data_IF_655756814976
#
_entry.id   IF_655756814976
#
_cell.length_a   1.000
_cell.length_b   1.000
_cell.length_c   1.000
_cell.angle_alpha   90.00
_cell.angle_beta   90.00
_cell.angle_gamma   90.00
#
_symmetry.space_group_name_H-M   'P 1'
#
loop_
_entity.id
_entity.type
_entity.pdbx_description
1 polymer ?
#
# COMPACT_ATOMS: atom_id res chain seq x y z
N UNK A 1 7.44 -24.60 24.00
CA UNK A 1 6.17 -25.14 23.34
C UNK A 1 5.64 -24.49 21.72
N UNK A 2 5.26 -25.30 21.12
CA UNK A 2 4.38 -25.24 19.61
C UNK A 2 3.48 -24.34 19.91
N UNK A 3 3.55 -23.20 19.69
CA UNK A 3 1.85 -22.39 20.35
C UNK A 3 1.33 -22.11 18.74
N UNK A 4 0.33 -22.36 18.82
CA UNK A 4 -0.46 -22.24 17.27
C UNK A 4 -0.97 -20.94 17.35
N UNK A 5 0.13 -20.20 17.27
CA UNK A 5 0.05 -18.45 16.80
C UNK A 5 1.00 -18.21 15.83
N UNK A 6 0.03 -17.40 14.88
CA UNK A 6 0.93 -17.53 13.64
C UNK A 6 1.39 -15.42 13.55
N UNK A 7 2.80 -15.75 13.12
CA UNK A 7 3.39 -14.09 13.41
C UNK A 7 3.10 -14.11 11.91
N UNK A 8 2.59 -12.89 11.43
CA UNK A 8 2.39 -12.04 10.27
C UNK A 8 3.31 -10.47 10.18
N UNK A 9 4.06 -10.68 9.89
CA UNK A 9 4.66 -9.03 8.94
C UNK A 9 3.81 -8.59 8.60
N UNK A 10 3.44 -7.15 9.17
CA UNK A 10 2.56 -5.99 8.34
C UNK A 10 3.48 -5.10 8.30
N UNK A 11 2.88 -4.14 7.20
CA UNK A 11 3.35 -2.75 7.25
C UNK A 11 3.27 -1.94 8.48
N UNK A 12 3.99 -0.50 8.52
CA UNK A 12 4.11 0.30 9.54
C UNK A 12 2.62 0.99 9.50
N UNK A 13 2.15 1.35 10.83
CA UNK A 13 1.18 1.84 10.87
C UNK A 13 1.63 3.66 11.04
N UNK A 14 2.35 3.77 11.00
CA UNK A 14 3.16 5.30 10.94
C UNK A 14 3.09 5.86 12.61
N UNK A 15 3.33 5.28 13.50
CA UNK A 15 3.39 5.43 15.05
C UNK A 15 5.12 4.99 15.17
N UNK A 16 5.80 5.55 14.20
CA UNK A 16 7.39 5.47 14.19
C UNK A 16 7.88 5.41 15.45
N UNK A 17 7.58 6.71 16.26
CA UNK A 17 8.23 7.15 17.29
C UNK A 17 7.96 5.64 18.60
N UNK A 18 7.20 4.75 18.44
CA UNK A 18 6.27 4.00 19.48
C UNK A 18 6.88 2.12 18.84
N UNK A 19 7.80 2.58 17.75
CA UNK A 19 8.01 0.95 16.61
C UNK A 19 9.43 0.63 18.02
N UNK A 20 9.52 -1.17 17.94
CA UNK A 20 8.60 -1.91 16.83
C UNK A 20 7.43 -1.98 17.65
N UNK A 21 6.52 -2.28 16.84
CA UNK A 21 4.93 -2.39 17.38
C UNK A 21 4.55 -3.69 17.23
N UNK A 22 3.94 -4.81 18.28
CA UNK A 22 2.93 -5.78 17.93
C UNK A 22 2.05 -5.56 18.18
N UNK A 23 1.06 -6.12 17.31
CA UNK A 23 -0.07 -6.36 17.92
C UNK A 23 -0.66 -8.32 17.96
N UNK A 24 -1.52 -7.96 19.20
CA UNK A 24 -1.65 -9.16 19.79
C UNK A 24 -3.58 -9.30 19.42
N UNK A 25 -3.73 -10.30 18.48
CA UNK A 25 -5.59 -10.52 18.22
C UNK A 25 -5.72 -11.95 18.90
N UNK A 26 -6.25 -11.69 19.84
CA UNK A 26 -6.68 -13.18 21.25
C UNK A 26 -8.42 -13.11 21.31
N UNK A 27 -8.73 -14.23 21.08
CA UNK A 27 -10.51 -14.36 21.38
C UNK A 27 -10.63 -14.23 22.88
N UNK A 28 -11.68 -13.14 22.96
CA UNK A 28 -12.31 -12.47 24.26
C UNK A 28 -11.54 -11.13 24.51
N UNK A 29 -10.59 -10.84 23.87
CA UNK A 29 -9.84 -9.54 23.94
C UNK A 29 -10.13 -8.63 22.40
N UNK A 30 -9.75 -7.27 22.40
CA UNK A 30 -9.69 -6.32 21.58
C UNK A 30 -8.57 -6.98 20.97
N UNK A 31 -8.02 -6.42 19.48
CA UNK A 31 -6.94 -6.26 18.84
C UNK A 31 -6.10 -5.36 19.70
N UNK A 32 -5.21 -5.87 20.69
CA UNK A 32 -4.05 -4.81 21.35
C UNK A 32 -2.75 -4.45 20.49
N UNK A 33 -2.23 -3.13 20.39
CA UNK A 33 -1.28 -2.50 20.15
C UNK A 33 -0.20 -2.15 20.71
N UNK A 34 0.91 -2.83 21.10
CA UNK A 34 2.03 -2.69 22.51
C UNK A 34 3.18 -2.05 21.62
N UNK A 35 3.40 -1.25 22.21
CA UNK A 35 4.74 -0.43 21.78
C UNK A 35 6.09 -0.61 22.46
N UNK A 36 7.15 -0.04 21.76
CA UNK A 36 8.75 -0.23 22.41
C UNK A 36 8.92 -1.42 22.80
N UNK A 37 8.52 -2.33 21.53
CA UNK A 37 8.73 -4.08 21.94
C UNK A 37 9.87 -4.26 21.96
N UNK A 38 10.44 -4.83 23.19
CA UNK A 38 11.94 -5.45 23.06
C UNK A 38 11.42 -7.12 23.29
N UNK A 39 12.72 -7.79 23.08
CA UNK A 39 12.97 -9.14 23.71
C UNK A 39 12.68 -9.29 25.03
N UNK A 40 12.40 -8.65 26.29
CA UNK A 40 11.95 -8.11 27.61
C UNK A 40 10.46 -8.53 27.31
N UNK A 41 9.86 -7.26 26.79
CA UNK A 41 8.59 -7.23 26.37
C UNK A 41 7.96 -7.96 25.97
N UNK A 42 8.47 -8.76 24.67
CA UNK A 42 7.97 -9.91 24.00
C UNK A 42 7.30 -11.29 24.53
N UNK A 43 8.89 -11.62 25.65
CA UNK A 43 8.89 -12.60 26.45
C UNK A 43 7.40 -13.04 27.45
N UNK A 44 7.59 -11.82 28.13
CA UNK A 44 6.30 -11.26 28.84
C UNK A 44 4.93 -11.08 28.47
N UNK A 45 4.71 -10.46 26.89
CA UNK A 45 3.48 -10.70 26.45
C UNK A 45 3.34 -12.02 26.02
N UNK A 46 4.21 -12.98 25.75
CA UNK A 46 3.82 -14.51 25.59
C UNK A 46 3.58 -14.90 26.71
N UNK A 47 4.06 -14.80 27.32
CA UNK A 47 4.03 -15.84 28.97
C UNK A 47 3.09 -15.37 29.84
N UNK A 48 2.70 -14.42 29.85
CA UNK A 48 1.53 -13.59 30.91
C UNK A 48 -0.08 -13.67 29.81
N UNK A 49 0.23 -12.90 28.44
CA UNK A 49 -1.08 -12.63 27.36
C UNK A 49 -1.41 -13.53 27.06
N UNK A 50 -0.30 -14.39 26.08
CA UNK A 50 -1.05 -15.32 24.84
C UNK A 50 -1.16 -16.49 25.52
N UNK A 51 -0.19 -16.85 26.28
CA UNK A 51 -0.43 -18.21 27.18
C UNK A 51 -1.01 -18.36 28.47
N UNK A 52 -1.12 -16.88 29.11
CA UNK A 52 -2.09 -16.63 30.35
C UNK A 52 -3.43 -15.95 29.45
N UNK A 53 -3.54 -14.66 30.54
CA UNK A 53 -4.89 -14.12 30.43
C UNK A 53 -4.76 -12.40 30.85
N UNK A 54 -3.52 -12.14 31.51
CA UNK A 54 -2.83 -10.61 31.38
C UNK A 54 -2.44 -10.03 30.54
N UNK A 55 -3.80 -8.62 30.42
CA UNK A 55 -3.20 -7.87 28.91
C UNK A 55 -1.89 -7.21 28.93
N UNK A 56 -1.12 -7.20 30.20
CA UNK A 56 0.25 -6.73 30.13
C UNK A 56 -0.35 -5.06 29.53
N UNK A 57 -1.66 -4.26 30.52
CA UNK A 57 -1.54 -2.94 30.02
C UNK A 57 -0.96 -1.89 29.98
N UNK A 58 0.14 -2.17 30.88
CA UNK A 58 1.54 -1.19 31.15
C UNK A 58 2.20 -1.18 29.51
N UNK A 59 2.16 -1.97 28.89
CA UNK A 59 2.65 -1.85 27.66
C UNK A 59 1.70 -1.63 26.17
N UNK A 60 0.97 -1.40 26.91
CA UNK A 60 -0.09 -1.07 25.81
C UNK A 60 -0.29 0.50 24.86
N UNK A 61 -0.32 0.32 23.52
CA UNK A 61 -0.03 1.84 23.05
C UNK A 61 -1.81 2.25 22.50
N UNK A 62 -2.56 1.40 22.88
CA UNK A 62 -4.03 1.63 22.39
C UNK A 62 -4.43 0.61 21.52
N UNK A 63 -5.80 0.02 21.51
CA UNK A 63 -6.81 -0.80 20.53
C UNK A 63 -6.60 -0.25 19.37
N UNK A 64 -7.05 -0.95 18.39
CA UNK A 64 -7.42 -1.18 16.73
C UNK A 64 -8.88 -0.77 16.63
N UNK A 65 -9.97 -1.31 18.17
CA UNK A 65 -11.47 -1.01 17.71
C UNK A 65 -11.97 -0.37 19.30
N UNK A 66 -12.70 0.08 19.12
CA UNK A 66 -13.44 0.76 20.51
C UNK A 66 -13.76 -0.45 20.84
N UNK A 67 -13.81 -0.52 22.47
CA UNK A 67 -13.58 -1.21 23.41
C UNK A 67 -13.53 -0.90 24.73
N UNK A 68 -13.84 -1.34 26.29
CA UNK A 68 -13.74 -0.78 27.38
C UNK A 68 -12.30 -1.10 28.01
N UNK A 69 -11.74 -1.80 27.03
CA UNK A 69 -10.38 -2.21 28.31
C UNK A 69 -9.33 -1.18 28.31
N UNK A 70 -8.82 -0.59 27.26
CA UNK A 70 -8.21 0.56 26.56
C UNK A 70 -8.31 1.57 25.45
N UNK A 71 -8.00 2.36 25.59
CA UNK A 71 -8.40 3.73 24.66
C UNK A 71 -7.63 3.06 23.44
N UNK A 72 -8.71 2.98 22.01
CA UNK A 72 -8.42 3.24 20.65
C UNK A 72 -7.60 4.12 20.24
N UNK A 73 -7.28 3.67 19.09
CA UNK A 73 -6.21 4.76 18.46
C UNK A 73 -7.02 5.86 17.79
N UNK A 74 -8.38 5.77 17.62
CA UNK A 74 -9.72 6.69 17.60
C UNK A 74 -10.07 8.04 18.49
N UNK A 75 -9.75 7.43 19.47
CA UNK A 75 -9.29 7.63 21.33
C UNK A 75 -8.88 9.38 21.09
N UNK A 76 -7.62 8.17 20.68
CA UNK A 76 -6.08 9.53 20.17
C UNK A 76 -6.41 11.14 19.61
N UNK A 77 -5.52 12.12 20.00
CA UNK A 77 -5.73 12.95 18.55
C UNK A 77 -5.63 13.28 17.70
N UNK A 78 -4.67 12.27 17.23
CA UNK A 78 -4.16 11.82 15.90
C UNK A 78 -5.45 11.82 15.05
N UNK A 79 -6.40 11.32 15.30
CA UNK A 79 -7.73 10.34 14.62
C UNK A 79 -8.44 11.66 14.32
N UNK A 80 -8.80 12.41 14.99
CA UNK A 80 -9.28 13.73 14.53
C UNK A 80 -9.03 14.55 13.02
N UNK A 81 -7.50 14.19 13.04
CA UNK A 81 -7.05 15.18 12.01
C UNK A 81 -6.81 14.53 11.01
N UNK A 82 -6.06 12.75 10.98
CA UNK A 82 -6.08 12.10 10.26
C UNK A 82 -7.11 11.33 9.44
N UNK A 83 -7.48 11.16 8.15
CA UNK A 83 -8.23 10.33 7.27
C UNK A 83 -6.94 9.52 6.90
N UNK A 84 -7.20 7.86 6.43
CA UNK A 84 -6.03 7.16 6.28
C UNK A 84 -6.88 6.58 4.62
N UNK A 85 -7.04 7.73 3.88
CA UNK A 85 -7.39 6.95 2.18
C UNK A 85 -6.39 5.73 1.94
N UNK A 86 -5.00 6.41 1.67
CA UNK A 86 -3.99 5.60 0.62
C UNK A 86 -3.35 4.69 1.28
N UNK A 87 -3.11 4.76 3.21
CA UNK A 87 -2.21 4.05 3.83
C UNK A 87 -3.38 2.85 4.61
N UNK A 88 -5.07 3.14 4.36
CA UNK A 88 -5.95 2.40 4.96
C UNK A 88 -5.92 0.70 4.99
N UNK A 89 -4.10 0.04 4.36
CA UNK A 89 -4.18 -1.73 4.86
C UNK A 89 -2.52 -1.39 5.46
N UNK A 90 -2.08 -0.22 5.62
CA UNK A 90 -0.94 -0.49 6.63
C UNK A 90 -1.04 -0.85 7.72
N UNK A 91 -0.28 -2.02 8.38
CA UNK A 91 -0.68 -2.91 10.03
C UNK A 91 -1.54 -3.46 9.76
N UNK A 92 -2.17 -3.72 8.48
CA UNK A 92 -3.26 -4.31 8.43
C UNK A 92 -2.91 -5.82 7.59
N UNK A 93 -2.25 -6.10 6.63
CA UNK A 93 -2.47 -6.79 5.61
C UNK A 93 -0.72 -7.28 5.83
N UNK A 94 -0.12 -8.26 5.75
CA UNK A 94 1.22 -8.86 5.26
C UNK A 94 1.32 -8.69 3.85
N UNK A 95 2.10 -7.49 3.21
CA UNK A 95 2.51 -6.64 1.87
C UNK A 95 2.92 -7.89 0.89
N UNK A 96 3.29 -8.94 1.71
CA UNK A 96 3.70 -10.06 0.55
C UNK A 96 2.77 -11.46 0.70
N UNK A 97 1.57 -11.03 0.94
CA UNK A 97 0.66 -11.97 0.70
C UNK A 97 -0.71 -11.85 -0.25
N UNK A 98 -0.98 -11.46 -1.57
CA UNK A 98 -1.85 -10.77 -2.13
C UNK A 98 -3.42 -11.52 -1.30
N UNK A 99 -3.71 -12.70 -1.13
CA UNK A 99 -4.58 -13.22 -0.95
C UNK A 99 -5.59 -11.93 0.73
N UNK A 100 -4.13 -11.57 1.12
CA UNK A 100 -4.46 -10.35 2.41
C UNK A 100 -5.39 -8.56 1.55
N UNK A 101 -4.50 -9.00 0.77
CA UNK A 101 -5.12 -7.89 -0.40
C UNK A 101 -6.51 -8.01 -0.62
N UNK A 102 -6.79 -9.08 -1.59
CA UNK A 102 -7.97 -9.34 -2.09
C UNK A 102 -9.10 -9.09 -1.40
N UNK A 103 -8.75 -9.71 0.28
CA UNK A 103 -9.84 -10.21 1.20
C UNK A 103 -10.27 -8.93 1.85
N UNK A 104 -9.49 -7.78 1.33
CA UNK A 104 -9.68 -6.19 1.58
C UNK A 104 -9.94 -5.22 0.59
N UNK A 105 -10.59 -6.41 -0.38
CA UNK A 105 -11.66 -5.49 -1.50
C UNK A 105 -10.36 -5.05 -2.26
N UNK A 106 -9.06 -5.78 -2.39
CA UNK A 106 -8.31 -5.35 -3.38
C UNK A 106 -8.36 -5.81 -5.01
N UNK A 107 -8.25 -4.91 -5.88
CA UNK A 107 -8.71 -5.82 -7.30
C UNK A 107 -10.31 -5.43 -7.58
N UNK A 108 -10.58 -4.78 -6.84
CA UNK A 108 -12.30 -4.74 -7.18
C UNK A 108 -12.35 -3.65 -7.79
N UNK A 109 -12.03 -2.36 -7.89
CA UNK A 109 -12.11 -1.43 -8.55
C UNK A 109 -11.20 -1.64 -9.65
N UNK A 110 -10.29 -2.85 -10.05
CA UNK A 110 -9.89 -2.92 -11.26
C UNK A 110 -10.91 -3.48 -12.20
N UNK A 111 -11.36 -4.33 -11.62
CA UNK A 111 -12.99 -5.31 -12.17
C UNK A 111 -13.78 -4.29 -12.59
N UNK A 112 -14.22 -3.34 -11.91
CA UNK A 112 -15.12 -2.07 -12.00
C UNK A 112 -14.65 -0.90 -13.24
N UNK A 113 -13.32 -0.95 -13.44
CA UNK A 113 -12.74 -0.07 -14.71
C UNK A 113 -13.00 -0.84 -15.76
N UNK A 114 -12.61 -2.14 -15.80
CA UNK A 114 -12.94 -2.94 -17.22
C UNK A 114 -14.01 -2.63 -17.87
N UNK A 115 -14.89 -2.93 -16.65
CA UNK A 115 -16.17 -2.45 -17.46
C UNK A 115 -16.71 -1.56 -17.49
N UNK A 116 -15.66 -0.19 -17.38
CA UNK A 116 -16.40 1.03 -17.91
C UNK A 116 -15.26 1.74 -19.00
N UNK A 117 -16.07 2.66 -19.97
CA UNK A 117 -15.61 3.46 -20.97
C UNK A 117 -14.70 3.86 -20.51
N UNK A 118 -13.12 3.93 -21.00
CA UNK A 118 -12.00 4.58 -20.39
C UNK A 118 -12.39 6.29 -19.82
N UNK A 119 -13.04 6.86 -21.10
CA UNK A 119 -13.49 8.04 -20.81
C UNK A 119 -14.21 8.17 -19.90
N UNK A 120 -14.71 7.49 -18.89
CA UNK A 120 -15.75 7.36 -18.06
C UNK A 120 -14.83 7.74 -16.68
N UNK A 121 -13.60 6.95 -16.75
CA UNK A 121 -12.53 6.66 -15.65
C UNK A 121 -11.96 7.73 -15.96
N UNK A 122 -11.80 8.04 -17.01
CA UNK A 122 -11.01 9.51 -16.57
C UNK A 122 -11.79 10.74 -15.75
N UNK A 123 -13.14 10.53 -16.14
CA UNK A 123 -14.21 12.01 -15.58
C UNK A 123 -13.96 11.68 -14.31
N UNK A 124 -14.47 10.06 -13.86
CA UNK A 124 -14.48 9.60 -12.22
C UNK A 124 -13.45 10.43 -11.74
N UNK A 125 -11.92 10.67 -12.14
CA UNK A 125 -10.44 10.78 -11.78
C UNK A 125 -10.65 12.22 -11.75
N UNK A 126 -10.97 12.90 -12.95
CA UNK A 126 -11.21 14.50 -12.66
C UNK A 126 -12.02 15.09 -12.09
N UNK A 127 -13.07 14.48 -11.60
CA UNK A 127 -14.04 15.11 -10.55
C UNK A 127 -13.77 14.75 -9.58
N UNK A 128 -13.22 13.45 -8.54
CA UNK A 128 -12.55 13.50 -7.79
C UNK A 128 -11.76 14.61 -6.99
N UNK A 129 -10.91 15.21 -8.34
CA UNK A 129 -10.18 16.67 -8.11
C UNK A 129 -8.76 16.25 -7.55
N UNK A 130 -8.32 15.19 -8.44
CA UNK A 130 -7.16 14.17 -7.86
C UNK A 130 -5.88 15.04 -8.26
N UNK A 131 -5.15 15.82 -7.78
CA UNK A 131 -3.67 16.02 -8.50
C UNK A 131 -2.66 15.73 -7.71
N UNK A 132 -1.49 15.80 -8.47
CA UNK A 132 -0.07 15.33 -8.86
C UNK A 132 0.26 15.28 -7.32
N UNK A 133 0.48 14.06 -6.77
CA UNK A 133 1.28 14.23 -5.18
C UNK A 133 2.55 14.60 -5.26
N UNK A 134 3.28 14.51 -6.15
CA UNK A 134 4.78 14.69 -5.81
C UNK A 134 5.33 16.01 -6.35
N UNK A 135 4.77 16.72 -5.20
CA UNK A 135 5.01 18.21 -5.63
C UNK A 135 3.94 19.33 -6.71
N UNK A 136 4.17 18.78 -8.06
CA UNK A 136 3.74 19.93 -9.37
C UNK A 136 2.36 20.03 -8.67
N UNK A 137 1.54 19.59 -7.90
CA UNK A 137 0.08 19.57 -8.14
C UNK A 137 -0.71 19.66 -9.29
N UNK A 138 -0.62 18.82 -10.49
CA UNK A 138 -1.11 19.06 -11.45
C UNK A 138 -2.62 17.89 -11.58
N UNK A 139 -3.54 18.52 -12.30
CA UNK A 139 -4.57 17.83 -12.00
C UNK A 139 -4.67 16.33 -13.03
N UNK A 140 -5.02 15.12 -12.27
CA UNK A 140 -4.84 14.16 -12.48
C UNK A 140 -5.29 13.55 -14.07
N UNK A 141 -6.56 13.98 -13.61
CA UNK A 141 -7.94 13.90 -14.60
C UNK A 141 -7.48 14.31 -16.42
N UNK A 142 -6.86 15.50 -15.76
CA UNK A 142 -6.77 16.04 -17.38
C UNK A 142 -4.72 15.83 -17.75
N UNK A 143 -4.07 15.26 -16.70
CA UNK A 143 -2.97 14.67 -17.26
C UNK A 143 -2.99 13.53 -17.95
N UNK A 144 -4.39 12.93 -17.92
CA UNK A 144 -4.52 11.44 -18.45
C UNK A 144 -5.46 11.57 -19.55
N UNK A 145 -6.38 12.25 -19.63
CA UNK A 145 -6.99 13.03 -20.87
C UNK A 145 -5.70 13.64 -22.05
N UNK A 146 -4.76 14.61 -21.57
CA UNK A 146 -3.91 14.81 -22.54
C UNK A 146 -3.48 13.48 -23.27
N UNK A 147 -2.90 12.36 -22.12
CA UNK A 147 -1.89 11.34 -22.58
C UNK A 147 -3.32 10.43 -23.43
N UNK A 148 -4.83 10.07 -23.55
CA UNK A 148 -5.37 9.24 -24.10
C UNK A 148 -5.69 10.19 -25.39
N UNK A 149 -5.17 11.51 -25.26
CA UNK A 149 -5.79 12.32 -26.99
C UNK A 149 -4.43 12.15 -27.61
N UNK A 150 -3.20 12.55 -27.06
CA UNK A 150 -2.08 12.45 -27.75
C UNK A 150 -2.12 11.32 -28.74
N UNK A 151 -1.82 11.50 -29.93
CA UNK A 151 -1.38 10.62 -30.96
C UNK A 151 -0.08 9.78 -30.88
N UNK A 152 -0.44 8.13 -31.12
CA UNK A 152 0.57 7.27 -31.24
C UNK A 152 0.74 6.19 -30.31
N UNK A 153 1.39 5.30 -30.69
CA UNK A 153 1.27 4.10 -29.79
C UNK A 153 3.08 3.53 -29.86
N UNK A 154 3.02 2.60 -28.90
CA UNK A 154 2.50 2.48 -28.00
C UNK A 154 2.74 3.94 -26.72
N UNK A 155 1.64 3.94 -26.08
CA UNK A 155 1.31 4.64 -24.38
C UNK A 155 2.12 3.98 -23.42
N UNK A 156 2.64 4.86 -22.12
CA UNK A 156 2.96 3.89 -21.30
C UNK A 156 2.66 4.98 -20.11
N UNK A 157 2.71 4.07 -18.81
CA UNK A 157 2.76 4.47 -17.53
C UNK A 157 3.79 4.67 -16.82
N UNK A 158 4.17 5.55 -15.78
CA UNK A 158 5.20 5.36 -15.26
C UNK A 158 4.97 5.58 -13.51
N UNK A 159 5.49 4.66 -12.83
CA UNK A 159 5.24 5.25 -11.65
C UNK A 159 6.79 5.63 -11.23
N UNK A 160 6.87 6.81 -10.94
CA UNK A 160 7.97 7.43 -9.87
C UNK A 160 8.08 7.20 -8.77
N UNK A 161 9.02 6.21 -8.03
CA UNK A 161 9.05 6.04 -6.61
C UNK A 161 10.31 6.57 -6.16
N UNK A 162 10.85 7.25 -6.92
CA UNK A 162 12.17 8.37 -6.84
C UNK A 162 12.40 9.08 -5.67
N UNK A 163 11.64 8.72 -4.30
CA UNK A 163 11.29 9.97 -3.09
C UNK A 163 12.45 10.55 -2.92
N UNK A 164 13.12 11.25 -3.94
CA UNK A 164 14.42 11.66 -2.99
C UNK A 164 14.49 12.48 -1.94
N UNK A 165 13.87 13.39 -1.77
CA UNK A 165 13.38 14.89 -0.64
C UNK A 165 13.55 14.22 0.88
N UNK A 166 14.44 14.67 1.39
CA UNK A 166 14.68 14.55 2.82
C UNK A 166 13.74 15.04 3.87
N UNK A 167 13.37 13.76 4.31
CA UNK A 167 11.94 13.64 5.29
C UNK A 167 10.94 13.09 4.47
N UNK A 168 11.09 12.77 3.08
CA UNK A 168 9.91 11.93 2.61
C UNK A 168 10.03 10.89 2.89
N UNK A 169 9.07 9.89 3.57
CA UNK A 169 9.17 8.59 3.08
C UNK A 169 7.54 7.63 3.16
N UNK A 170 6.68 8.42 2.03
CA UNK A 170 5.61 8.53 1.80
C UNK A 170 5.17 7.40 1.00
N UNK A 171 5.97 7.22 -0.24
CA UNK A 171 5.61 6.60 -0.81
C UNK A 171 6.55 5.02 -0.29
N UNK A 172 7.61 4.86 -0.09
CA UNK A 172 8.45 4.15 0.86
C UNK A 172 7.24 3.09 1.54
N UNK A 173 6.65 4.19 2.67
CA UNK A 173 5.24 3.17 3.22
C UNK A 173 4.43 2.56 2.87
N UNK A 174 4.14 3.13 1.13
CA UNK A 174 3.35 2.28 0.26
C UNK A 174 3.36 1.51 -0.16
N UNK A 175 4.59 1.54 -0.73
CA UNK A 175 5.30 0.23 -1.76
C UNK A 175 6.25 -0.83 -0.71
N UNK A 176 6.17 -0.38 0.79
CA UNK A 176 6.55 -1.38 1.76
C UNK A 176 5.16 -2.01 2.47
N UNK A 177 4.50 -1.50 2.20
CA UNK A 177 2.92 -1.78 3.34
C UNK A 177 1.84 -2.33 2.42
N UNK A 178 1.85 -2.08 1.07
CA UNK A 178 0.43 -2.08 0.10
C UNK A 178 1.25 -1.97 -1.47
N UNK A 179 1.80 -2.57 -1.79
CA UNK A 179 2.87 -2.51 -3.04
C UNK A 179 1.27 -3.15 -4.40
N UNK A 180 0.58 -3.92 -4.00
CA UNK A 180 -0.85 -4.10 -4.79
C UNK A 180 -1.47 -2.86 -5.07
N UNK A 181 -1.67 -2.28 -4.19
CA UNK A 181 -2.51 -0.38 -4.41
C UNK A 181 -2.23 0.05 -5.70
N UNK A 182 -0.89 -0.10 -5.56
CA UNK A 182 0.27 0.69 -6.55
C UNK A 182 -0.42 0.10 -7.97
N UNK A 183 -0.42 -1.13 -7.96
CA UNK A 183 0.09 -1.95 -9.63
C UNK A 183 -1.19 -1.71 -9.84
N UNK A 184 -2.71 -1.75 -9.07
CA UNK A 184 -3.87 -1.66 -9.32
C UNK A 184 -4.16 -0.10 -9.86
N UNK A 185 -3.58 0.64 -9.17
CA UNK A 185 -4.00 2.20 -10.02
C UNK A 185 -3.30 2.56 -11.14
N UNK A 186 -1.98 1.85 -11.41
CA UNK A 186 -1.46 1.47 -12.72
C UNK A 186 -2.03 0.55 -14.04
N UNK A 187 -2.63 -0.21 -13.72
CA UNK A 187 -3.32 -0.94 -14.22
C UNK A 187 -4.73 -0.33 -14.85
N UNK A 188 -6.05 0.17 -13.74
CA UNK A 188 -6.79 1.68 -13.97
C UNK A 188 -6.43 2.30 -14.95
N UNK A 189 -4.90 2.95 -14.37
CA UNK A 189 -4.43 4.02 -15.44
C UNK A 189 -4.25 4.07 -17.01
N UNK A 190 -3.55 2.78 -16.69
CA UNK A 190 -3.38 2.07 -18.08
C UNK A 190 -4.41 1.99 -19.56
N UNK A 191 -5.16 1.40 -18.81
CA UNK A 191 -6.49 0.87 -19.44
C UNK A 191 -7.47 2.08 -19.50
N UNK A 192 -7.00 3.51 -18.74
CA UNK A 192 -8.17 4.65 -18.90
C UNK A 192 -7.07 5.31 -19.67
N UNK A 193 -6.02 5.14 -20.35
CA UNK A 193 -5.44 6.23 -21.14
C UNK A 193 -5.12 5.13 -22.48
N UNK A 194 -5.08 3.62 -22.55
CA UNK A 194 -4.69 3.30 -23.77
C UNK A 194 -3.25 2.61 -23.21
N UNK A 195 -3.04 2.79 -22.56
CA UNK A 195 -1.31 2.26 -22.43
C UNK A 195 -1.26 0.40 -22.52
N UNK A 196 0.07 0.30 -23.25
CA UNK A 196 0.30 -1.33 -23.24
C UNK A 196 1.49 -2.04 -22.19
N UNK A 197 2.04 -0.64 -21.66
CA UNK A 197 3.14 -0.70 -20.84
C UNK A 197 3.15 0.03 -19.35
N UNK A 198 3.97 -0.59 -18.50
CA UNK A 198 4.12 0.46 -17.49
C UNK A 198 5.14 0.22 -16.61
N UNK A 199 5.84 0.84 -16.36
CA UNK A 199 7.10 0.63 -15.41
C UNK A 199 6.94 1.31 -13.95
N UNK A 200 7.50 0.73 -13.24
CA UNK A 200 7.66 1.62 -11.37
C UNK A 200 9.44 2.08 -11.99
N UNK A 201 9.49 2.43 -11.17
CA UNK A 201 11.11 2.86 -10.63
C UNK A 201 11.09 3.02 -9.53
N UNK A 202 12.29 2.72 -8.52
CA UNK A 202 12.00 2.61 -7.15
C UNK A 202 13.52 2.68 -7.29
N UNK A 203 13.78 3.95 -6.52
CA UNK A 203 15.25 4.39 -5.93
C UNK A 203 15.84 2.85 -5.29
N UNK A 204 17.28 3.16 -5.59
CA UNK A 204 18.03 1.88 -4.64
C UNK A 204 18.36 2.07 -3.18
N UNK A 205 17.90 2.99 -2.69
CA UNK A 205 18.09 3.31 -1.18
C UNK A 205 17.03 2.49 -0.74
N UNK A 206 15.89 2.41 -0.99
CA UNK A 206 14.46 1.31 -0.57
C UNK A 206 14.87 0.03 -0.89
N UNK A 207 15.67 -1.04 -0.79
CA UNK A 207 15.62 -2.42 -1.03
C UNK A 207 14.04 -3.08 -0.69
N UNK A 208 13.92 -2.76 0.44
CA UNK A 208 12.56 -3.56 1.05
C UNK A 208 11.64 -3.16 0.27
N UNK A 209 11.11 -2.02 -0.50
CA UNK A 209 10.24 -1.50 -1.32
C UNK A 209 10.48 -2.38 -2.89
N UNK A 210 11.60 -2.40 -3.27
CA UNK A 210 12.09 -3.05 -4.59
C UNK A 210 11.82 -4.37 -4.55
N UNK A 211 12.02 -5.01 -2.87
CA UNK A 211 11.40 -6.76 -3.06
C UNK A 211 10.11 -6.82 -2.82
N UNK A 212 9.46 -6.48 -2.14
CA UNK A 212 8.12 -6.10 -1.62
C UNK A 212 7.20 -5.95 -3.06
N UNK A 213 7.37 -5.19 -4.15
CA UNK A 213 6.80 -4.89 -5.47
C UNK A 213 7.49 -5.98 -6.28
N UNK A 214 8.28 -6.88 -5.90
CA UNK A 214 9.00 -7.35 -6.88
C UNK A 214 8.49 -9.00 -6.56
N UNK A 215 7.66 -8.89 -5.12
CA UNK A 215 7.41 -10.06 -4.93
C UNK A 215 5.25 -9.92 -5.34
N UNK A 216 4.97 -8.85 -5.34
CA UNK A 216 3.35 -8.17 -5.51
C UNK A 216 3.33 -8.57 -6.98
N UNK A 217 4.14 -7.99 -7.96
CA UNK A 217 3.86 -8.32 -9.05
C UNK A 217 4.21 -9.58 -9.92
N UNK A 218 5.04 -10.31 -9.10
CA UNK A 218 4.96 -12.08 -9.79
C UNK A 218 3.62 -12.34 -8.88
N UNK A 219 2.96 -12.40 -7.54
CA UNK A 219 1.82 -12.54 -7.67
C UNK A 219 0.77 -12.49 -8.46
N UNK A 220 0.47 -10.86 -8.60
CA UNK A 220 -0.13 -10.57 -9.56
C UNK A 220 -0.71 -10.59 -11.35
N UNK A 221 0.98 -11.09 -11.49
CA UNK A 221 1.25 -11.68 -12.78
C UNK A 221 0.50 -12.99 -12.84
N UNK A 222 1.14 -14.07 -11.81
CA UNK A 222 0.15 -15.51 -11.64
C UNK A 222 -0.78 -15.98 -11.65
N UNK A 223 -1.43 -14.86 -11.28
CA UNK A 223 -3.16 -14.19 -10.57
C UNK A 223 -3.64 -14.00 -12.36
N UNK A 224 -3.09 -13.76 -13.25
CA UNK A 224 -3.51 -12.49 -14.16
C UNK A 224 -4.68 -11.49 -14.32
N UNK A 225 -3.84 -10.07 -13.13
CA UNK A 225 -4.39 -9.67 -12.93
C UNK A 225 -3.63 -8.44 -13.91
N UNK A 226 -2.52 -8.33 -14.45
CA UNK A 226 -1.74 -7.61 -15.66
C UNK A 226 -1.47 -8.96 -16.18
N UNK A 227 -0.58 -7.98 -17.72
CA UNK A 227 0.06 -9.37 -18.85
C UNK A 227 -0.97 -8.96 -19.90
N UNK A 228 -1.64 -10.31 -20.52
CA UNK A 228 -2.24 -10.32 -21.45
C UNK A 228 -3.75 -10.75 -21.12
N UNK A 229 -4.75 -10.19 -21.98
CA UNK A 229 -5.96 -10.30 -21.04
C UNK A 229 -6.71 -10.27 -20.09
N UNK A 230 -6.23 -9.53 -19.22
CA UNK A 230 -6.23 -9.29 -17.84
C UNK A 230 -7.84 -9.53 -17.56
N UNK A 231 -7.52 -10.44 -16.44
CA UNK A 231 -9.20 -11.04 -16.00
C UNK A 231 -10.06 -11.35 -17.28
N UNK A 232 -9.35 -11.94 -18.50
CA UNK A 232 -10.03 -12.14 -19.47
C UNK A 232 -10.94 -11.48 -19.94
N UNK A 233 -10.32 -10.15 -20.21
CA UNK A 233 -10.98 -9.12 -21.45
C UNK A 233 -10.11 -9.10 -22.16
N UNK A 234 -10.48 -8.45 -23.02
CA UNK A 234 -9.55 -7.74 -24.40
C UNK A 234 -8.33 -6.61 -24.05
N UNK A 235 -8.27 -5.90 -22.54
CA UNK A 235 -7.33 -5.52 -22.31
C UNK A 235 -5.93 -6.16 -22.24
N UNK A 236 -4.69 -5.05 -22.25
CA UNK A 236 -3.54 -6.32 -22.21
C UNK A 236 -2.51 -5.02 -21.75
N UNK A 237 -1.90 -5.21 -20.75
CA UNK A 237 -1.23 -4.33 -20.12
C UNK A 237 0.15 -4.79 -18.90
N UNK A 238 1.69 -4.91 -19.70
CA UNK A 238 2.55 -5.71 -19.07
C UNK A 238 3.53 -4.48 -18.19
N UNK A 239 3.52 -4.60 -16.94
CA UNK A 239 4.57 -4.23 -15.69
C UNK A 239 5.30 -4.42 -15.61
N UNK A 240 6.88 -3.37 -15.41
CA UNK A 240 8.47 -3.94 -15.11
C UNK A 240 9.16 -3.09 -13.74
N UNK A 241 9.13 -3.13 -13.23
CA UNK A 241 10.11 -2.84 -11.90
C UNK A 241 11.47 -2.71 -12.29
N UNK A 242 11.80 -1.18 -12.10
CA UNK A 242 12.89 -0.99 -12.42
C UNK A 242 13.63 -0.21 -11.29
N UNK A 243 14.74 -0.82 -10.71
CA UNK A 243 15.98 -0.23 -9.51
C UNK A 243 16.56 0.84 -9.88
N UNK A 244 16.52 2.18 -9.65
CA UNK A 244 17.57 3.87 -9.75
C UNK A 244 19.06 3.18 -9.59
N UNK A 245 19.94 3.43 -9.77
CA UNK A 245 21.32 3.90 -9.81
C UNK A 245 22.11 4.70 -8.60
N UNK A 246 21.02 5.39 -7.74
CA UNK A 246 21.44 5.69 -6.57
C UNK A 246 21.43 8.24 -6.65
N UNK A 247 21.08 8.10 -8.16
CA UNK A 247 21.07 10.05 -8.66
C UNK A 247 19.68 10.22 -8.11
N UNK A 248 19.60 11.48 -7.57
CA UNK A 248 18.76 12.32 -7.23
C UNK A 248 17.52 12.55 -8.31
N UNK A 249 18.61 13.51 -9.10
CA UNK A 249 18.05 13.98 -10.36
C UNK A 249 16.89 13.11 -11.10
N UNK A 250 17.09 11.59 -11.13
CA UNK A 250 15.82 10.79 -12.03
C UNK A 250 14.93 10.77 -11.03
N UNK A 251 14.47 11.63 -9.93
CA UNK A 251 12.73 11.90 -9.75
C UNK A 251 12.25 13.36 -10.65
N UNK A 252 13.40 13.76 -11.21
CA UNK A 252 12.42 15.04 -12.65
C UNK A 252 11.48 13.98 -13.71
N UNK A 253 10.77 14.44 -14.25
CA UNK A 253 10.06 13.27 -15.36
C UNK A 253 10.77 13.16 -16.28
N UNK A 254 11.68 13.82 -16.78
CA UNK A 254 12.78 14.07 -17.89
C UNK A 254 14.01 13.29 -17.62
N UNK A 255 14.19 13.49 -16.90
CA UNK A 255 15.63 12.48 -15.91
C UNK A 255 16.34 11.39 -16.41
#
# INVERSE_FOLDING_TARGET
QKLDCPVIEVGCMGHCYAEPIVIITKPGYPPICYGHVNAVIAERLIREFILGDDPCLEFALGALEENDLVPSFSDFPRAKYEKKVILKNCGQINPTEIDHYLANGGYSALVKALHMAPEGIINEVEESGLRGRGGAGFATGQKWQICRDAPGNPKYIICNGDEGDPGAFMDRAILESDPHSVIEGMIIAGYAIGARYGYIYVRAEYPLAVERTRVALRQARKLNLFGKNILGSDFSFDIRLFQGSGAFVCGEETA
#
